data_IF_707642169474
#
_entry.id   IF_707642169474
#
_cell.length_a   1.000
_cell.length_b   1.000
_cell.length_c   1.000
_cell.angle_alpha   90.00
_cell.angle_beta   90.00
_cell.angle_gamma   90.00
#
_symmetry.space_group_name_H-M   'P 1'
#
loop_
_entity.id
_entity.type
_entity.pdbx_description
1 polymer ?
#
# COMPACT_ATOMS: atom_id res chain seq x y z
N UNK A 1 -21.65 -40.87 -6.32
CA UNK A 1 -22.34 -40.31 -5.37
C UNK A 1 -22.12 -40.29 -3.94
N UNK A 2 -20.93 -41.06 -3.79
CA UNK A 2 -20.11 -41.07 -2.39
C UNK A 2 -19.19 -40.00 -2.25
N UNK A 3 -18.44 -39.30 -3.29
CA UNK A 3 -17.39 -38.45 -3.51
C UNK A 3 -18.04 -37.08 -3.08
N UNK A 4 -19.50 -36.69 -3.60
CA UNK A 4 -20.04 -35.88 -3.81
C UNK A 4 -20.67 -35.06 -2.18
N UNK A 5 -21.43 -36.36 -1.39
CA UNK A 5 -21.64 -36.35 -0.54
C UNK A 5 -20.51 -35.95 1.06
N UNK A 6 -19.17 -36.66 0.78
CA UNK A 6 -17.92 -36.25 1.64
C UNK A 6 -17.61 -34.92 1.41
N UNK A 7 -17.87 -34.47 0.49
CA UNK A 7 -17.00 -32.89 0.28
C UNK A 7 -17.91 -32.21 1.09
N UNK A 8 -19.38 -32.30 0.67
CA UNK A 8 -20.22 -31.47 1.24
C UNK A 8 -19.86 -32.08 3.20
N UNK A 9 -20.08 -32.68 3.64
CA UNK A 9 -19.86 -33.30 4.65
C UNK A 9 -18.34 -32.59 5.10
N UNK A 10 -17.16 -32.13 4.25
CA UNK A 10 -15.95 -31.84 4.92
C UNK A 10 -16.20 -29.87 4.88
N UNK A 11 -17.24 -29.55 4.56
CA UNK A 11 -17.52 -27.92 3.76
C UNK A 11 -18.56 -27.40 5.17
N UNK A 12 -19.60 -28.14 5.28
CA UNK A 12 -20.51 -28.01 6.92
C UNK A 12 -19.80 -28.54 7.90
N UNK A 13 -18.24 -29.31 8.37
CA UNK A 13 -17.72 -29.37 9.32
C UNK A 13 -16.83 -28.19 9.39
N UNK A 14 -16.12 -27.28 8.21
CA UNK A 14 -15.55 -26.03 8.47
C UNK A 14 -16.17 -24.94 8.71
N UNK A 15 -17.31 -24.81 8.36
CA UNK A 15 -18.37 -23.84 8.30
C UNK A 15 -18.54 -23.86 9.69
N UNK A 16 -18.65 -25.01 10.57
CA UNK A 16 -19.04 -25.15 12.18
C UNK A 16 -17.76 -24.57 12.83
N UNK A 17 -16.40 -24.92 12.58
CA UNK A 17 -15.73 -24.20 13.12
C UNK A 17 -15.49 -22.84 13.43
N UNK A 18 -15.61 -22.22 11.87
CA UNK A 18 -15.96 -20.63 11.81
C UNK A 18 -16.86 -19.93 12.97
N UNK A 19 -17.84 -20.61 13.09
CA UNK A 19 -19.00 -20.14 14.03
C UNK A 19 -18.71 -20.30 15.34
N UNK A 20 -18.10 -21.44 15.71
CA UNK A 20 -17.52 -21.87 17.36
C UNK A 20 -16.83 -21.06 18.03
N UNK A 21 -16.14 -20.54 17.64
CA UNK A 21 -15.21 -19.19 18.39
C UNK A 21 -15.68 -18.31 17.79
N UNK A 22 -16.30 -18.06 18.98
CA UNK A 22 -16.67 -16.51 20.18
C UNK A 22 -17.97 -16.22 20.38
N UNK A 23 -18.39 -16.88 21.29
CA UNK A 23 -19.77 -17.22 22.17
C UNK A 23 -19.20 -17.24 23.48
N UNK A 24 -18.96 -16.20 24.30
CA UNK A 24 -19.21 -16.76 25.87
C UNK A 24 -18.52 -17.98 26.82
N UNK A 25 -18.40 -17.05 27.53
CA UNK A 25 -17.56 -17.59 29.03
C UNK A 25 -18.17 -16.49 30.16
N UNK A 26 -19.64 -16.79 30.41
CA UNK A 26 -19.72 -16.03 31.58
C UNK A 26 -19.61 -16.97 32.48
N UNK A 27 -19.40 -16.37 33.80
CA UNK A 27 -20.16 -17.37 35.23
C UNK A 27 -19.16 -18.34 36.49
N UNK A 28 -19.10 -17.58 37.58
CA UNK A 28 -18.63 -18.21 39.08
C UNK A 28 -18.20 -17.58 39.58
N UNK A 29 -18.46 -16.88 41.26
CA UNK A 29 -19.26 -17.37 42.09
C UNK A 29 -19.63 -16.49 43.08
N UNK A 30 -20.77 -16.57 43.68
CA UNK A 30 -21.24 -16.19 45.15
C UNK A 30 -20.69 -16.92 46.11
N UNK A 31 -20.29 -16.90 47.30
CA UNK A 31 -20.55 -16.77 48.55
C UNK A 31 -18.99 -16.78 49.49
N UNK A 32 -18.88 -16.39 50.50
CA UNK A 32 -19.61 -16.11 51.47
C UNK A 32 -19.29 -16.26 52.70
N UNK A 33 -19.25 -15.72 54.05
CA UNK A 33 -18.95 -16.23 55.39
C UNK A 33 -17.95 -15.24 56.47
N UNK A 34 -18.63 -14.80 57.17
CA UNK A 34 -18.53 -13.66 58.50
C UNK A 34 -17.61 -14.30 59.56
N UNK A 35 -16.77 -13.51 59.97
CA UNK A 35 -16.26 -13.19 61.29
C UNK A 35 -15.28 -12.58 61.80
N UNK A 36 -14.99 -11.86 62.93
CA UNK A 36 -13.78 -11.66 63.48
C UNK A 36 -13.42 -9.99 63.77
N UNK A 37 -13.69 -9.14 65.07
CA UNK A 37 -12.93 -8.04 65.30
C UNK A 37 -11.55 -8.14 65.58
N UNK A 38 -11.34 -6.77 65.16
CA UNK A 38 -10.62 -5.72 66.05
C UNK A 38 -9.75 -5.25 65.62
N UNK A 39 -9.36 -3.99 66.17
CA UNK A 39 -8.03 -2.69 66.59
C UNK A 39 -7.59 -2.51 65.48
N UNK A 40 -8.01 -1.15 65.02
CA UNK A 40 -7.24 -0.07 65.79
C UNK A 40 -6.46 1.12 65.00
N UNK A 41 -6.66 2.20 64.67
CA UNK A 41 -5.74 3.56 64.47
C UNK A 41 -4.25 2.87 63.25
N UNK A 42 -4.35 3.72 62.58
CA UNK A 42 -3.33 4.87 61.71
C UNK A 42 -3.05 4.93 60.27
N UNK A 43 -2.93 6.13 59.86
CA UNK A 43 -2.26 6.07 58.76
C UNK A 43 -3.28 6.21 57.59
N UNK A 44 -3.99 7.75 57.29
CA UNK A 44 -4.63 8.24 55.38
C UNK A 44 -3.24 7.78 55.16
N UNK A 45 -3.00 6.75 54.40
CA UNK A 45 -2.69 6.32 52.73
C UNK A 45 -3.67 7.02 52.04
N UNK A 46 -3.50 8.07 51.45
CA UNK A 46 -4.52 8.35 49.67
C UNK A 46 -3.47 7.85 48.83
N UNK A 47 -4.29 6.73 48.15
CA UNK A 47 -4.09 5.44 47.23
C UNK A 47 -4.73 6.38 46.24
N UNK A 48 -4.21 7.58 45.46
CA UNK A 48 -4.50 7.97 44.10
C UNK A 48 -5.03 7.24 43.25
N UNK A 49 -6.19 6.41 43.37
CA UNK A 49 -6.42 5.55 42.20
C UNK A 49 -5.96 6.17 40.98
N UNK A 50 -4.68 6.08 40.22
CA UNK A 50 -4.51 6.93 39.31
C UNK A 50 -5.03 5.69 37.93
N UNK A 51 -6.22 5.97 38.00
CA UNK A 51 -6.47 4.33 36.93
C UNK A 51 -6.18 5.40 35.62
N UNK A 52 -5.20 4.23 35.25
CA UNK A 52 -4.43 4.61 33.90
C UNK A 52 -5.48 3.98 33.08
N UNK A 53 -5.70 5.35 32.21
CA UNK A 53 -6.59 4.99 31.38
C UNK A 53 -5.40 4.83 30.39
N UNK A 54 -5.26 3.10 29.90
CA UNK A 54 -4.79 2.18 29.22
C UNK A 54 -4.58 2.72 27.57
N UNK A 55 -4.66 3.96 27.21
CA UNK A 55 -5.05 5.01 25.94
C UNK A 55 -3.39 4.73 25.31
N UNK A 56 -3.29 4.01 24.37
CA UNK A 56 -1.57 4.42 24.24
C UNK A 56 -1.17 6.17 23.99
N UNK A 57 0.11 6.22 24.26
CA UNK A 57 0.33 7.41 24.30
C UNK A 57 0.47 7.83 23.02
N UNK A 58 0.11 9.07 22.38
CA UNK A 58 -0.18 9.57 20.93
C UNK A 58 1.54 10.61 21.78
N UNK A 59 2.39 10.04 19.88
CA UNK A 59 3.55 10.44 20.14
C UNK A 59 3.65 10.80 18.52
N UNK A 60 4.63 11.65 17.91
CA UNK A 60 4.99 11.79 16.44
C UNK A 60 5.07 10.91 15.70
N UNK A 61 5.43 9.35 16.34
CA UNK A 61 5.48 8.58 15.41
C UNK A 61 4.17 7.53 15.84
N UNK A 62 3.40 8.04 16.48
CA UNK A 62 1.85 7.08 16.26
C UNK A 62 1.44 6.92 14.90
N UNK A 63 1.63 5.53 14.05
CA UNK A 63 0.89 5.01 13.22
C UNK A 63 -0.22 5.95 12.98
N UNK A 64 -0.72 6.39 12.09
CA UNK A 64 -2.12 7.24 11.75
C UNK A 64 -2.65 5.85 11.05
N UNK A 65 -4.31 5.88 11.21
CA UNK A 65 -5.11 4.49 10.58
C UNK A 65 -5.39 5.00 9.46
N UNK A 66 -5.48 4.99 8.08
CA UNK A 66 -5.82 5.06 6.53
C UNK A 66 -6.98 4.80 6.68
N UNK A 67 -7.96 5.80 6.66
CA UNK A 67 -9.70 5.44 6.63
C UNK A 67 -10.33 5.63 5.20
N UNK A 68 -9.25 6.89 4.37
CA UNK A 68 -9.10 7.11 3.29
C UNK A 68 -8.05 7.35 2.54
N UNK A 69 -8.35 7.42 0.80
CA UNK A 69 -6.92 7.96 -0.30
C UNK A 69 -6.24 9.12 0.60
N UNK A 70 -7.01 9.97 1.13
CA UNK A 70 -6.26 11.20 1.47
C UNK A 70 -5.47 10.96 3.22
N UNK A 71 -6.02 10.23 4.01
CA UNK A 71 -5.61 10.08 5.43
C UNK A 71 -4.31 10.30 5.31
N UNK A 72 -3.98 11.27 6.76
CA UNK A 72 -2.68 11.32 6.68
C UNK A 72 -1.66 10.60 7.19
N UNK A 73 -0.24 11.00 6.72
CA UNK A 73 0.83 10.02 6.99
C UNK A 73 1.58 10.68 7.47
N UNK A 74 2.47 9.80 8.48
CA UNK A 74 3.87 9.71 9.33
C UNK A 74 4.50 9.98 7.98
N UNK A 75 6.38 10.00 8.44
CA UNK A 75 7.28 10.09 7.46
C UNK A 75 7.71 8.48 7.88
N UNK A 76 7.50 7.94 8.98
CA UNK A 76 7.86 6.47 8.94
C UNK A 76 6.59 5.38 8.46
N UNK A 77 5.58 5.60 7.77
CA UNK A 77 4.80 4.98 6.89
C UNK A 77 4.91 5.40 5.58
N UNK A 78 6.16 5.93 5.50
CA UNK A 78 6.13 6.40 3.97
C UNK A 78 7.78 5.52 3.13
N UNK A 79 7.99 5.18 2.26
CA UNK A 79 8.63 4.36 1.39
C UNK A 79 9.21 5.00 0.78
N UNK A 80 10.54 5.90 -0.17
CA UNK A 80 11.52 6.17 -0.65
C UNK A 80 11.24 5.51 -1.91
N UNK A 81 10.96 6.17 -3.01
CA UNK A 81 11.20 5.79 -4.35
C UNK A 81 12.59 5.36 -5.07
N UNK A 82 12.72 4.73 -5.04
CA UNK A 82 14.09 4.44 -5.78
C UNK A 82 14.05 4.49 -7.76
N UNK A 83 15.05 5.27 -8.10
CA UNK A 83 15.55 5.42 -9.57
C UNK A 83 15.90 3.97 -9.64
N UNK A 84 16.32 3.50 -9.65
CA UNK A 84 17.40 1.78 -9.60
C UNK A 84 16.13 0.90 -9.41
N UNK A 85 14.99 1.36 -9.48
CA UNK A 85 14.06 0.13 -9.27
C UNK A 85 13.11 0.32 -10.36
N UNK A 86 13.70 1.24 -11.90
CA UNK A 86 12.63 1.28 -12.91
C UNK A 86 13.69 0.38 -13.54
N UNK A 87 14.86 -0.08 -13.09
CA UNK A 87 15.35 -0.62 -14.17
C UNK A 87 15.37 -2.62 -13.64
N UNK A 88 13.65 -3.06 -13.83
CA UNK A 88 13.61 -4.43 -13.51
C UNK A 88 14.46 -5.75 -14.45
N UNK A 89 14.84 -6.51 -14.30
CA UNK A 89 14.95 -7.80 -14.60
C UNK A 89 13.84 -8.74 -14.95
N UNK A 90 13.23 -8.75 -14.52
CA UNK A 90 11.94 -9.36 -14.44
C UNK A 90 10.86 -8.90 -14.49
N UNK A 91 9.58 -9.45 -15.37
CA UNK A 91 8.38 -8.63 -15.44
C UNK A 91 7.45 -9.77 -15.46
N UNK A 92 5.97 -9.25 -14.67
CA UNK A 92 5.12 -10.30 -14.36
C UNK A 92 4.15 -9.92 -15.89
N UNK A 93 3.93 -11.09 -16.40
CA UNK A 93 3.23 -11.17 -17.77
C UNK A 93 1.86 -10.40 -17.50
N UNK A 94 1.38 -10.89 -16.37
CA UNK A 94 -0.08 -10.51 -16.11
C UNK A 94 -0.13 -10.20 -14.56
N UNK A 95 -0.10 -8.70 -14.04
CA UNK A 95 -0.36 -8.85 -12.49
C UNK A 95 -1.41 -7.34 -12.21
N UNK A 96 -2.33 -7.98 -11.27
CA UNK A 96 -3.31 -6.66 -10.93
C UNK A 96 -3.08 -6.41 -9.58
N UNK A 97 -3.06 -5.37 -8.96
CA UNK A 97 -3.09 -4.89 -7.40
C UNK A 97 -3.93 -3.92 -7.11
N UNK A 98 -5.10 -4.83 -6.31
CA UNK A 98 -5.49 -3.17 -5.80
C UNK A 98 -5.72 -3.23 -4.07
N UNK A 99 -5.43 -1.84 -3.85
CA UNK A 99 -4.83 -1.93 -2.67
C UNK A 99 -6.35 -1.28 -1.60
N UNK A 100 -6.64 -1.91 -0.70
CA UNK A 100 -6.73 -0.91 0.88
C UNK A 100 -6.59 -0.05 1.36
N UNK A 101 -7.18 1.11 1.40
CA UNK A 101 -6.40 2.29 2.04
C UNK A 101 -5.27 1.92 3.58
N UNK A 102 -5.66 1.16 4.15
CA UNK A 102 -4.95 0.80 5.10
C UNK A 102 -3.44 -0.26 4.73
N UNK A 103 -3.60 -0.85 4.00
CA UNK A 103 -2.61 -1.74 3.34
C UNK A 103 -1.64 -1.28 2.27
N UNK A 104 -2.58 -0.34 1.29
CA UNK A 104 -2.00 0.95 0.21
C UNK A 104 -0.40 0.97 0.65
N UNK A 105 0.44 1.39 -0.34
CA UNK A 105 1.74 1.83 0.18
C UNK A 105 1.82 3.24 -0.43
N UNK A 106 2.18 3.68 0.27
CA UNK A 106 2.53 5.07 0.70
C UNK A 106 4.18 5.85 0.14
N UNK A 107 4.09 6.31 -0.96
CA UNK A 107 5.90 6.70 -1.58
C UNK A 107 5.62 8.18 -1.35
N UNK A 108 7.42 8.84 -1.11
CA UNK A 108 7.67 10.28 -1.09
C UNK A 108 8.96 10.14 -1.93
N UNK A 109 9.11 11.42 -2.33
CA UNK A 109 9.93 11.79 -3.31
C UNK A 109 10.05 11.19 -5.08
N UNK A 110 9.48 9.92 -4.64
CA UNK A 110 8.93 9.74 -6.23
C UNK A 110 8.53 8.27 -5.52
N UNK A 111 7.84 7.46 -7.26
CA UNK A 111 7.43 6.60 -7.79
C UNK A 111 8.25 5.86 -8.87
N UNK A 112 8.82 4.56 -8.63
CA UNK A 112 9.35 4.03 -9.87
C UNK A 112 8.59 3.58 -10.80
N UNK A 113 7.97 4.09 -11.92
CA UNK A 113 7.54 3.32 -13.26
C UNK A 113 8.82 2.24 -13.87
N UNK A 114 8.24 1.62 -15.21
CA UNK A 114 9.06 0.72 -15.94
C UNK A 114 10.06 1.33 -16.91
N UNK A 115 11.33 1.80 -16.38
CA UNK A 115 12.24 2.04 -17.03
C UNK A 115 11.85 3.96 -17.22
N UNK A 116 10.77 4.76 -16.50
CA UNK A 116 10.68 5.77 -16.04
C UNK A 116 10.55 6.55 -14.71
N UNK A 117 10.68 7.41 -14.16
CA UNK A 117 10.71 8.18 -12.96
C UNK A 117 9.54 9.00 -12.77
N UNK A 118 8.47 8.64 -11.52
CA UNK A 118 7.57 9.84 -11.21
C UNK A 118 8.73 10.55 -10.16
N UNK A 119 8.82 12.03 -10.34
CA UNK A 119 9.18 12.79 -8.91
C UNK A 119 7.66 13.55 -8.01
N UNK A 120 8.08 13.49 -6.47
CA UNK A 120 7.11 13.37 -6.00
C UNK A 120 7.88 14.71 -5.22
N UNK A 121 7.05 16.08 -4.94
CA UNK A 121 7.64 16.92 -4.05
C UNK A 121 8.00 16.77 -2.71
N UNK A 122 9.00 17.07 -2.49
CA UNK A 122 10.14 16.84 -0.81
C UNK A 122 9.09 16.90 0.26
N UNK A 123 7.53 17.77 0.34
CA UNK A 123 6.74 18.06 1.08
C UNK A 123 5.21 16.99 1.18
N UNK A 124 5.45 16.41 0.23
CA UNK A 124 4.18 15.79 -0.44
C UNK A 124 4.00 13.97 -0.40
N UNK A 125 3.27 13.62 -0.27
CA UNK A 125 3.18 11.91 -0.46
C UNK A 125 2.15 11.26 -1.15
N UNK A 126 2.28 10.13 -1.68
CA UNK A 126 1.57 9.83 -2.76
C UNK A 126 1.11 8.37 -1.99
N UNK A 127 -0.25 7.87 -2.19
CA UNK A 127 -0.87 6.72 -1.80
C UNK A 127 -1.52 6.25 -2.78
N UNK A 128 -0.68 4.77 -3.31
CA UNK A 128 -1.09 3.83 -4.67
C UNK A 128 -2.12 3.21 -3.86
N UNK A 129 -3.10 3.21 -4.95
CA UNK A 129 -4.04 2.22 -4.50
C UNK A 129 -4.56 1.01 -5.73
N UNK A 130 -4.23 1.50 -6.90
CA UNK A 130 -4.09 0.52 -8.02
C UNK A 130 -2.59 0.23 -8.51
N UNK A 131 -2.29 -1.07 -9.29
CA UNK A 131 -1.06 -1.33 -10.08
C UNK A 131 -1.30 -2.90 -11.02
N UNK A 132 -0.87 -2.32 -11.78
CA UNK A 132 -1.33 -3.02 -12.95
C UNK A 132 0.17 -3.16 -13.89
N UNK A 133 0.61 -4.63 -14.38
CA UNK A 133 1.94 -4.82 -14.91
C UNK A 133 1.31 -5.17 -15.93
N UNK A 134 1.55 -5.70 -17.15
CA UNK A 134 1.12 -6.41 -18.16
C UNK A 134 2.27 -6.62 -19.58
N UNK A 135 2.64 -8.09 -19.86
CA UNK A 135 3.59 -8.16 -21.54
C UNK A 135 2.70 -8.06 -22.29
N UNK A 136 2.66 -7.25 -23.34
CA UNK A 136 1.85 -7.59 -24.75
C UNK A 136 2.87 -7.92 -25.81
N UNK A 137 1.97 -8.55 -26.85
CA UNK A 137 2.81 -8.42 -28.18
C UNK A 137 2.63 -7.45 -28.89
N UNK A 138 3.06 -7.56 -29.90
CA UNK A 138 2.75 -6.10 -30.94
C UNK A 138 1.39 -5.65 -31.38
N UNK A 139 0.36 -6.11 -31.34
CA UNK A 139 -1.02 -5.90 -31.38
C UNK A 139 -2.03 -6.14 -29.95
N UNK A 140 -0.78 -5.44 -28.73
CA UNK A 140 -1.19 -5.16 -27.76
C UNK A 140 -2.18 -6.04 -26.42
N UNK A 141 -2.18 -7.06 -27.51
CA UNK A 141 -2.73 -8.09 -26.84
C UNK A 141 -1.97 -8.87 -25.54
N UNK A 142 -2.83 -9.26 -24.46
CA UNK A 142 -2.13 -10.04 -23.14
C UNK A 142 -1.77 -11.54 -23.77
N UNK A 143 -0.47 -11.60 -23.37
CA UNK A 143 0.49 -12.89 -23.18
C UNK A 143 -0.64 -13.92 -22.04
N UNK A 144 -1.07 -14.26 -21.88
CA UNK A 144 -1.79 -14.83 -20.37
C UNK A 144 -1.74 -16.56 -21.11
N UNK A 145 -1.29 -17.46 -21.51
CA UNK A 145 -1.86 -18.36 -22.34
C UNK A 145 -0.63 -19.13 -21.75
N UNK A 146 0.57 -19.13 -22.03
CA UNK A 146 1.75 -19.30 -22.11
C UNK A 146 2.82 -19.02 -20.70
N UNK A 147 2.87 -17.63 -19.96
CA UNK A 147 3.79 -17.31 -19.60
C UNK A 147 2.39 -16.73 -18.05
N UNK A 148 2.46 -17.79 -16.93
CA UNK A 148 2.50 -17.46 -15.90
C UNK A 148 3.42 -16.59 -14.77
N UNK A 149 3.04 -15.75 -14.23
CA UNK A 149 4.25 -15.66 -13.30
C UNK A 149 5.17 -14.23 -13.67
N UNK A 150 6.43 -14.37 -12.63
CA UNK A 150 7.51 -13.55 -13.25
C UNK A 150 8.38 -13.95 -13.98
N UNK A 151 8.40 -12.93 -15.12
CA UNK A 151 9.32 -13.78 -16.29
C UNK A 151 10.67 -13.00 -16.55
N UNK A 152 11.55 -13.62 -16.91
CA UNK A 152 13.01 -12.84 -16.65
C UNK A 152 12.74 -12.82 -17.96
N UNK A 153 13.59 -11.13 -18.00
CA UNK A 153 14.30 -10.31 -19.16
C UNK A 153 15.38 -10.97 -19.95
N UNK A 154 15.11 -10.44 -21.18
CA UNK A 154 16.66 -11.38 -22.03
C UNK A 154 17.79 -9.86 -21.37
N UNK A 155 19.01 -10.11 -21.71
CA UNK A 155 19.89 -9.64 -21.20
C UNK A 155 20.35 -8.48 -22.51
N UNK A 156 20.28 -6.98 -22.27
CA UNK A 156 20.60 -6.30 -23.43
C UNK A 156 19.80 -5.81 -23.95
N UNK A 157 18.03 -5.98 -23.63
CA UNK A 157 16.84 -5.21 -24.30
C UNK A 157 16.83 -3.89 -24.37
N UNK A 158 17.89 -3.14 -23.39
CA UNK A 158 17.50 -1.86 -23.06
C UNK A 158 18.24 -1.11 -24.32
N UNK A 159 18.80 -1.94 -25.41
CA UNK A 159 19.69 -1.17 -26.74
C UNK A 159 18.70 -1.89 -27.74
N UNK A 160 17.64 -2.34 -27.28
CA UNK A 160 16.45 -2.26 -28.22
C UNK A 160 15.17 -1.78 -27.98
N UNK A 161 15.44 -0.84 -27.13
CA UNK A 161 13.61 -0.02 -26.91
C UNK A 161 13.42 1.24 -27.89
N UNK A 162 12.44 1.00 -28.69
CA UNK A 162 12.11 1.95 -29.82
C UNK A 162 10.98 2.77 -29.40
N UNK A 163 10.55 2.38 -28.64
CA UNK A 163 9.30 4.35 -27.75
C UNK A 163 9.17 3.38 -26.39
N UNK A 164 9.36 4.61 -25.91
CA UNK A 164 8.87 5.02 -24.18
C UNK A 164 8.12 5.90 -23.88
N UNK A 165 6.58 5.63 -23.54
CA UNK A 165 5.65 6.89 -23.76
C UNK A 165 5.24 6.64 -22.28
N UNK A 166 5.42 7.75 -20.88
CA UNK A 166 4.54 7.62 -20.06
C UNK A 166 3.38 8.73 -19.70
N UNK A 167 2.60 9.09 -20.10
CA UNK A 167 1.17 9.26 -19.92
C UNK A 167 0.98 9.87 -18.45
N UNK A 168 0.92 10.71 -18.11
CA UNK A 168 -0.26 10.74 -16.84
C UNK A 168 -0.89 11.67 -17.03
N UNK A 169 -2.63 11.03 -16.66
CA UNK A 169 -3.92 11.69 -16.55
C UNK A 169 -4.02 12.10 -15.57
N UNK A 170 -4.67 13.50 -15.33
CA UNK A 170 -5.03 13.90 -14.21
C UNK A 170 -6.24 13.91 -14.11
N UNK A 171 -7.12 14.31 -13.12
CA UNK A 171 -8.81 14.18 -13.21
C UNK A 171 -9.18 15.41 -13.79
N UNK A 172 -8.72 16.88 -13.88
CA UNK A 172 -9.35 17.74 -14.67
C UNK A 172 -8.92 17.43 -16.23
N UNK A 173 -8.84 16.64 -16.90
CA UNK A 173 -8.50 15.66 -18.03
C UNK A 173 -7.18 16.00 -19.02
N UNK A 174 -6.47 16.95 -18.28
CA UNK A 174 -4.83 16.82 -18.63
C UNK A 174 -4.57 15.92 -18.70
N UNK A 175 -3.77 16.03 -19.35
CA UNK A 175 -2.69 14.86 -20.16
C UNK A 175 -1.15 15.37 -20.23
N UNK A 176 -0.36 15.11 -19.43
CA UNK A 176 1.29 15.32 -19.85
C UNK A 176 1.75 13.87 -20.64
N UNK A 177 2.40 13.96 -21.14
CA UNK A 177 2.90 12.74 -22.05
C UNK A 177 4.48 12.68 -21.44
N UNK A 178 5.75 12.08 -21.02
CA UNK A 178 6.60 12.22 -21.30
C UNK A 178 7.46 10.80 -23.02
N UNK A 179 8.55 11.39 -23.52
CA UNK A 179 9.00 10.44 -24.43
C UNK A 179 10.58 10.43 -23.51
N UNK A 180 10.65 9.13 -23.57
CA UNK A 180 12.55 8.57 -23.19
C UNK A 180 12.73 7.92 -22.03
N UNK A 181 13.91 7.62 -22.26
CA UNK A 181 14.01 6.36 -20.67
C UNK A 181 14.45 7.61 -19.70
N UNK A 182 14.69 7.08 -18.45
CA UNK A 182 15.03 7.73 -17.15
C UNK A 182 14.64 9.29 -16.88
N UNK A 183 13.95 9.41 -17.94
CA UNK A 183 12.68 10.84 -18.18
C UNK A 183 11.96 11.15 -16.62
N UNK A 184 12.12 12.18 -15.90
CA UNK A 184 11.44 12.84 -14.57
C UNK A 184 10.05 13.04 -15.08
N UNK A 185 8.83 12.60 -14.48
CA UNK A 185 7.85 13.28 -14.69
C UNK A 185 7.64 14.01 -12.91
N UNK A 186 7.67 15.00 -13.23
CA UNK A 186 7.12 16.16 -12.40
C UNK A 186 5.91 16.01 -11.99
N UNK A 187 5.55 15.51 -10.63
CA UNK A 187 4.51 15.87 -10.18
C UNK A 187 4.17 17.02 -9.88
N UNK A 188 4.18 17.85 -10.49
CA UNK A 188 3.80 19.69 -10.41
C UNK A 188 2.93 19.79 -9.38
N UNK A 189 2.41 21.05 -8.48
CA UNK A 189 1.32 20.73 -7.84
C UNK A 189 0.09 20.22 -8.03
N UNK A 190 0.52 18.81 -7.50
CA UNK A 190 -0.74 17.83 -7.91
C UNK A 190 -1.68 18.72 -6.88
N UNK A 191 -2.78 19.38 -7.84
CA UNK A 191 -4.04 20.19 -6.23
C UNK A 191 -5.00 19.23 -6.09
N UNK A 192 -4.69 18.15 -4.96
CA UNK A 192 -5.08 17.26 -4.65
C UNK A 192 -6.08 16.33 -5.31
N UNK A 193 -5.54 16.41 -6.94
CA UNK A 193 -6.47 15.23 -7.56
C UNK A 193 -5.85 13.84 -7.69
N UNK A 194 -6.64 13.19 -7.92
CA UNK A 194 -5.92 11.37 -8.20
C UNK A 194 -5.24 11.71 -9.33
N UNK A 195 -4.61 10.78 -10.18
CA UNK A 195 -4.08 10.71 -11.10
C UNK A 195 -3.57 9.62 -11.62
N UNK A 196 -3.53 8.85 -12.59
CA UNK A 196 -3.19 7.64 -13.31
C UNK A 196 -1.87 7.88 -13.94
N UNK A 197 -0.70 7.18 -14.06
CA UNK A 197 0.01 7.16 -14.76
C UNK A 197 0.53 5.79 -15.42
N UNK A 198 0.81 5.43 -16.79
CA UNK A 198 0.51 4.79 -17.71
C UNK A 198 2.25 4.43 -18.35
N UNK A 199 2.90 3.55 -18.41
CA UNK A 199 4.24 3.54 -19.16
C UNK A 199 3.91 2.52 -19.93
N UNK A 200 4.15 2.73 -21.35
CA UNK A 200 4.29 1.92 -22.31
C UNK A 200 5.31 1.55 -23.01
N UNK A 201 6.07 0.90 -22.99
CA UNK A 201 7.44 0.55 -23.69
C UNK A 201 7.54 -0.58 -24.54
N UNK A 202 7.71 0.06 -26.07
CA UNK A 202 7.44 -0.90 -26.91
C UNK A 202 9.20 -1.24 -27.48
N UNK A 203 9.80 -2.66 -27.92
CA UNK A 203 11.06 -3.01 -28.71
C UNK A 203 11.00 -3.51 -29.72
N UNK A 204 11.83 -3.43 -30.65
CA UNK A 204 12.00 -4.03 -31.90
C UNK A 204 12.57 -5.55 -31.55
N UNK A 205 13.01 -6.47 -30.77
CA UNK A 205 12.70 -7.48 -30.23
C UNK A 205 12.21 -8.04 -29.27
N UNK A 206 12.21 -9.65 -28.77
CA UNK A 206 10.86 -10.51 -28.47
C UNK A 206 12.01 -9.92 -26.67
N UNK A 207 11.27 -9.70 -25.95
CA UNK A 207 11.64 -9.40 -24.35
C UNK A 207 12.02 -10.41 -23.35
N UNK A 208 10.72 -11.45 -23.89
CA UNK A 208 11.29 -12.60 -22.83
C UNK A 208 11.62 -13.71 -23.88
N UNK A 209 12.35 -15.03 -23.54
CA UNK A 209 12.79 -16.28 -24.66
C UNK A 209 11.35 -16.93 -25.09
N UNK A 210 11.60 -17.37 -26.34
CA UNK A 210 10.26 -18.33 -26.87
C UNK A 210 9.17 -17.89 -26.63
N UNK A 211 9.40 -16.30 -26.92
CA UNK A 211 7.80 -15.35 -26.79
C UNK A 211 7.57 -14.49 -28.03
N UNK A 212 6.65 -14.19 -28.33
CA UNK A 212 6.47 -12.88 -29.35
C UNK A 212 5.81 -11.37 -28.49
N UNK A 213 6.39 -11.47 -27.33
CA UNK A 213 6.51 -10.13 -26.35
C UNK A 213 7.13 -9.29 -26.25
N UNK A 214 6.84 -7.75 -27.48
CA UNK A 214 7.92 -6.82 -27.57
C UNK A 214 7.18 -5.41 -26.84
N UNK A 215 6.49 -5.82 -25.83
CA UNK A 215 5.83 -4.43 -24.92
C UNK A 215 5.93 -4.70 -24.09
N UNK A 216 5.89 -3.70 -22.89
CA UNK A 216 5.76 -3.81 -21.65
C UNK A 216 4.49 -2.87 -21.35
N UNK A 217 3.46 -2.71 -21.03
CA UNK A 217 3.00 -1.67 -19.82
C UNK A 217 3.08 -2.14 -18.30
N UNK A 218 2.98 -0.77 -17.77
CA UNK A 218 2.55 -0.54 -16.33
C UNK A 218 1.48 0.74 -16.10
N UNK A 219 0.80 0.57 -15.03
CA UNK A 219 -0.10 1.21 -14.95
C UNK A 219 -0.21 1.50 -13.41
N UNK A 220 -0.49 2.58 -12.97
CA UNK A 220 -0.40 2.91 -11.50
C UNK A 220 -1.22 3.91 -11.14
N UNK A 221 -2.14 4.09 -10.46
CA UNK A 221 -3.39 4.82 -9.93
C UNK A 221 -3.01 5.11 -8.49
N UNK A 222 -2.73 6.48 -8.24
CA UNK A 222 -2.51 7.18 -7.29
C UNK A 222 -3.22 8.64 -6.55
N UNK A 223 -3.26 8.63 -5.24
CA UNK A 223 -3.97 9.84 -4.79
C UNK A 223 -2.71 10.32 -4.14
N UNK A 224 -2.54 11.98 -3.96
CA UNK A 224 -2.04 12.20 -2.65
C UNK A 224 -2.47 12.12 -1.23
N UNK A 225 -1.69 11.93 -0.43
CA UNK A 225 -2.08 11.94 0.90
C UNK A 225 -1.89 13.58 1.54
N UNK A 226 -2.31 13.85 2.61
CA UNK A 226 -2.51 14.67 3.38
C UNK A 226 -1.45 14.96 4.35
N UNK A 227 -0.04 15.16 3.92
CA UNK A 227 1.15 15.73 5.21
C UNK A 227 0.50 16.68 6.22
N UNK A 228 -0.14 15.71 7.13
CA UNK A 228 -0.36 16.69 8.75
C UNK A 228 0.99 16.72 9.27
N UNK A 229 1.84 17.83 8.75
CA UNK A 229 3.21 18.21 9.81
C UNK A 229 4.32 17.16 9.68
N UNK A 230 4.96 17.66 8.86
CA UNK A 230 6.62 17.44 9.21
C UNK A 230 7.25 17.70 10.45
N UNK A 231 6.59 17.01 11.67
CA UNK A 231 7.63 17.28 12.98
C UNK A 231 8.67 16.77 12.76
N UNK A 232 9.80 17.56 12.14
CA UNK A 232 11.02 17.74 12.04
C UNK A 232 11.61 18.02 12.97
N UNK A 233 12.22 17.04 14.36
CA UNK A 233 12.33 17.39 15.47
C UNK A 233 12.87 18.98 16.01
N UNK A 234 11.80 19.75 16.30
CA UNK A 234 12.19 20.54 17.40
C UNK A 234 10.63 21.06 18.07
N UNK A 235 10.55 20.62 19.31
CA UNK A 235 9.28 21.10 19.74
C UNK A 235 9.78 22.62 20.14
N UNK A 236 9.04 23.84 19.49
CA UNK A 236 8.72 25.12 20.41
C UNK A 236 7.79 25.30 19.89
N UNK A 237 6.57 25.11 20.50
CA UNK A 237 5.44 25.96 20.44
C UNK A 237 4.62 26.02 19.68
N UNK A 238 3.28 26.01 19.55
CA UNK A 238 2.41 26.24 18.78
C UNK A 238 1.27 26.46 19.73
N UNK A 239 1.42 27.55 20.27
CA UNK A 239 -0.12 28.18 20.43
C UNK A 239 0.11 29.40 19.28
N UNK A 240 -1.32 29.35 19.26
CA UNK A 240 -2.15 30.48 18.00
C UNK A 240 -2.12 29.71 16.72
N UNK A 241 -3.60 29.64 16.07
CA UNK A 241 -4.32 30.22 16.02
C UNK A 241 -5.92 30.32 16.13
N UNK A 242 -6.52 31.25 17.05
CA UNK A 242 -7.82 31.66 16.94
C UNK A 242 -7.82 32.11 14.86
#
# INVERSE_FOLDING_TARGET
MRFATVLLVVIVLMAMVELSETRGRGGGGRSGGSRGSRGSKSSRSRTRSRGSSSKPKITKYTPIKATSVRSPVIVKQTKLGSRSSTFKRAIAAYLVTRYVFSSASVYRQGYPMYRSYVSIRKKRAVRVTFERERLLDDWENLYLNELAGSQAMKKGIDDNLVDLKTPVKYKNGETKTLHGVDKTLSLEDIEDQDFEVVTLASYNITIVTATTCTQVEKTVKAMRSNKKQMFTGNMKTAREQE
#
